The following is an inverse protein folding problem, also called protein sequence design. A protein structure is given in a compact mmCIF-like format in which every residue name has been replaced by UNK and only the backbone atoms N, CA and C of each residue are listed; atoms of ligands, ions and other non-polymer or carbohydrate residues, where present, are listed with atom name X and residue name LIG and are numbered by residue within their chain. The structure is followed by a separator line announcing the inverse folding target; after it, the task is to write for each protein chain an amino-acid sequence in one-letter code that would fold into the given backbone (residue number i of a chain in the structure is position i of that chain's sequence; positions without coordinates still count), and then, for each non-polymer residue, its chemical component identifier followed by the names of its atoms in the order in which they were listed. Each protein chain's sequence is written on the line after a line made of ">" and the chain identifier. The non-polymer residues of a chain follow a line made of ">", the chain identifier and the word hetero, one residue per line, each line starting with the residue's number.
data_IF_352539405784
#
_entry.id   IF_352539405784
#
_cell.length_a   1.000
_cell.length_b   1.000
_cell.length_c   1.000
_cell.angle_alpha   90.00
_cell.angle_beta   90.00
_cell.angle_gamma   90.00
#
_symmetry.space_group_name_H-M   'P 1'
#
loop_
_entity.id
_entity.type
_entity.pdbx_description
1 polymer ?
#
# COMPACT_ATOMS: atom_id res chain seq x y z
N UNK A 1 -5.17 -5.06 -11.70
CA UNK A 1 -4.79 -4.83 -10.48
C UNK A 1 -5.79 -4.53 -9.46
N UNK A 2 -6.35 -5.44 -8.23
CA UNK A 2 -7.46 -4.82 -7.55
C UNK A 2 -7.13 -4.46 -6.91
N UNK A 3 -8.44 -3.45 -5.95
CA UNK A 3 -8.60 -2.87 -5.16
C UNK A 3 -7.57 -2.98 -3.67
N UNK A 4 -7.99 -4.60 -3.86
CA UNK A 4 -6.87 -4.96 -2.62
C UNK A 4 -5.93 -5.70 -2.94
N UNK A 5 -4.82 -5.29 -3.84
CA UNK A 5 -3.29 -5.48 -4.12
C UNK A 5 -2.51 -3.98 -3.49
N UNK A 6 -3.33 -2.42 -3.06
CA UNK A 6 -2.99 -1.56 -2.32
C UNK A 6 -3.61 -1.41 -1.07
N UNK A 7 -4.85 -1.58 -1.01
CA UNK A 7 -5.71 -1.20 0.08
C UNK A 7 -5.74 -2.60 0.84
N UNK A 8 -5.84 -2.00 2.41
CA UNK A 8 -6.69 -3.03 3.54
C UNK A 8 -7.68 -2.94 4.02
N UNK A 9 -8.29 -3.82 3.47
CA UNK A 9 -9.96 -3.35 3.81
C UNK A 9 -10.46 -3.19 5.65
N UNK A 10 -9.48 -3.93 6.17
CA UNK A 10 -9.91 -3.64 7.49
C UNK A 10 -8.68 -3.30 8.63
N UNK A 11 -7.97 -2.19 7.68
CA UNK A 11 -7.36 -1.00 8.22
C UNK A 11 -5.97 -1.53 9.48
N UNK A 12 -5.41 -1.94 8.83
CA UNK A 12 -3.96 -2.45 9.83
C UNK A 12 -3.01 -2.26 9.67
N UNK A 13 -3.66 -0.52 10.44
CA UNK A 13 -2.38 0.20 10.31
C UNK A 13 -2.92 1.58 10.90
N UNK A 14 -1.75 2.70 10.98
CA UNK A 14 -1.70 4.46 11.07
C UNK A 14 -2.00 4.96 10.01
N UNK A 15 -2.46 4.59 8.86
CA UNK A 15 -2.00 5.29 7.86
C UNK A 15 -4.01 5.49 7.27
N UNK A 16 -4.57 6.94 7.06
CA UNK A 16 -6.03 6.46 6.84
C UNK A 16 -6.30 6.66 5.40
N UNK A 17 -5.54 6.05 4.51
CA UNK A 17 -5.59 5.87 3.61
C UNK A 17 -5.68 3.83 2.94
N UNK A 18 -5.45 3.27 4.50
CA UNK A 18 -5.86 1.86 4.40
C UNK A 18 -4.84 1.62 3.43
N UNK A 19 -3.51 1.77 3.07
CA UNK A 19 -2.79 1.13 2.85
C UNK A 19 -1.98 0.18 3.03
N UNK A 20 -1.61 -1.01 2.76
CA UNK A 20 -0.58 -2.35 3.11
C UNK A 20 0.47 -1.71 3.20
N UNK A 21 1.43 -0.67 2.83
CA UNK A 21 2.28 -0.06 2.80
C UNK A 21 2.16 1.19 2.84
N UNK A 22 3.15 1.75 3.64
CA UNK A 22 3.18 3.48 3.51
C UNK A 22 3.27 3.54 2.36
N UNK A 23 3.24 5.17 2.11
CA UNK A 23 3.61 5.32 0.86
C UNK A 23 4.90 6.26 0.58
N UNK A 24 5.53 6.48 1.49
CA UNK A 24 6.64 7.54 1.61
C UNK A 24 7.75 6.83 1.10
N UNK A 25 8.18 8.00 0.08
CA UNK A 25 9.34 7.41 -1.27
C UNK A 25 8.73 6.30 -1.81
N UNK A 26 7.75 6.32 -2.14
CA UNK A 26 7.38 5.19 -3.12
C UNK A 26 7.05 3.84 -2.78
N UNK A 27 7.78 3.26 -1.27
CA UNK A 27 7.49 1.96 -0.81
C UNK A 27 6.38 1.62 -1.43
N UNK A 28 5.31 1.64 -1.47
CA UNK A 28 4.32 0.75 -1.75
C UNK A 28 4.13 0.92 -3.53
N UNK A 29 4.76 1.45 -4.64
CA UNK A 29 4.64 1.07 -5.89
C UNK A 29 6.06 0.03 -6.21
N UNK A 30 7.16 0.25 -5.35
CA UNK A 30 8.51 -0.27 -5.32
C UNK A 30 8.64 -1.83 -4.74
N UNK A 31 7.52 -2.02 -3.89
CA UNK A 31 6.89 -3.36 -3.33
C UNK A 31 6.60 -4.55 -4.76
N UNK A 32 6.21 -3.98 -6.12
CA UNK A 32 6.49 -4.53 -7.46
C UNK A 32 6.89 -4.22 -8.15
N UNK A 33 7.05 -3.03 -8.65
CA UNK A 33 7.87 -2.69 -9.64
C UNK A 33 9.23 -2.13 -9.14
N UNK A 34 10.58 -3.46 -9.20
CA UNK A 34 11.58 -3.36 -9.42
C UNK A 34 12.25 -3.00 -10.26
N UNK A 35 13.52 -2.37 -10.65
CA UNK A 35 14.14 -1.91 -11.72
C UNK A 35 14.63 -3.32 -12.21
#
# INVERSE_FOLDING_TARGET
>A
MECASCHDPHGKGRNTAMLRIDSVNSSLCSACHRK
#
